data_IF_884728333081
#
_entry.id   IF_884728333081
#
_cell.length_a   1.000
_cell.length_b   1.000
_cell.length_c   1.000
_cell.angle_alpha   90.00
_cell.angle_beta   90.00
_cell.angle_gamma   90.00
#
_symmetry.space_group_name_H-M   'P 1'
#
loop_
_entity.id
_entity.type
_entity.pdbx_description
1 polymer ?
#
# COMPACT_ATOMS: atom_id res chain seq x y z
N UNK A 1 -11.83 -30.66 30.20
CA UNK A 1 -11.45 -29.31 30.44
C UNK A 1 -10.06 -29.14 29.53
N UNK A 2 -8.97 -29.84 29.80
CA UNK A 2 -7.70 -29.43 29.38
C UNK A 2 -7.77 -28.85 27.63
N UNK A 3 -8.24 -29.50 27.46
CA UNK A 3 -8.56 -29.57 25.84
C UNK A 3 -9.02 -27.37 25.22
N UNK A 4 -10.39 -27.61 25.72
CA UNK A 4 -11.12 -26.14 26.18
C UNK A 4 -9.80 -25.22 26.33
N UNK A 5 -9.59 -25.37 27.74
CA UNK A 5 -8.56 -24.59 27.89
C UNK A 5 -7.01 -24.11 27.10
N UNK A 6 -6.78 -24.78 26.05
CA UNK A 6 -5.53 -24.88 25.30
C UNK A 6 -6.26 -24.13 23.93
N UNK A 7 -7.64 -24.55 23.71
CA UNK A 7 -7.79 -23.48 22.52
C UNK A 7 -8.27 -21.88 22.82
N UNK A 8 -8.81 -21.80 24.26
CA UNK A 8 -8.93 -20.70 24.45
C UNK A 8 -7.67 -19.93 24.60
N UNK A 9 -6.29 -20.61 25.42
CA UNK A 9 -5.21 -20.07 24.91
C UNK A 9 -4.74 -19.47 23.47
N UNK A 10 -4.43 -20.42 22.84
CA UNK A 10 -4.73 -20.12 21.28
C UNK A 10 -5.24 -18.88 20.90
N UNK A 11 -6.60 -18.67 20.78
CA UNK A 11 -6.96 -17.81 20.59
C UNK A 11 -6.86 -16.17 21.09
N UNK A 12 -6.68 -16.90 22.24
CA UNK A 12 -5.82 -15.15 23.03
C UNK A 12 -4.68 -14.81 22.55
N UNK A 13 -3.47 -15.93 22.50
CA UNK A 13 -2.55 -15.50 21.82
C UNK A 13 -2.51 -14.95 20.09
N UNK A 14 -3.42 -15.36 19.38
CA UNK A 14 -4.02 -14.94 17.88
C UNK A 14 -4.70 -13.45 17.97
N UNK A 15 -5.17 -13.58 19.52
CA UNK A 15 -6.10 -12.17 19.16
C UNK A 15 -4.78 -11.28 19.83
N UNK A 16 -4.25 -11.31 20.71
CA UNK A 16 -2.88 -10.47 21.05
C UNK A 16 -2.13 -10.59 19.72
N UNK A 17 -1.67 -11.12 19.15
CA UNK A 17 -0.77 -11.10 18.07
C UNK A 17 -1.40 -9.74 16.60
N UNK A 18 -2.37 -10.27 16.43
CA UNK A 18 -3.33 -8.99 15.30
C UNK A 18 -3.52 -7.90 16.32
N UNK A 19 -3.71 -7.41 17.28
CA UNK A 19 -3.79 -6.21 18.03
C UNK A 19 -2.28 -6.04 18.03
N UNK A 20 -1.11 -6.73 18.61
CA UNK A 20 0.23 -5.85 18.76
C UNK A 20 0.93 -5.60 16.74
N UNK A 21 0.50 -6.50 15.65
CA UNK A 21 0.92 -6.12 14.85
C UNK A 21 -0.13 -4.79 14.30
N UNK A 22 -1.19 -4.62 14.64
CA UNK A 22 -2.08 -3.47 14.03
C UNK A 22 -1.46 -1.97 14.88
N UNK A 23 -0.79 -2.23 16.61
CA UNK A 23 -0.50 -1.10 16.83
C UNK A 23 1.26 -0.65 15.95
N UNK A 24 1.96 -2.15 15.54
CA UNK A 24 3.28 -1.91 15.25
C UNK A 24 3.38 -0.76 13.45
N UNK A 25 2.28 -1.57 12.41
CA UNK A 25 2.00 -0.78 11.58
C UNK A 25 1.43 0.38 11.82
N UNK A 26 0.16 0.69 12.85
CA UNK A 26 0.05 2.51 13.10
C UNK A 26 0.87 3.18 13.30
N UNK A 27 2.06 2.49 14.28
CA UNK A 27 3.27 3.52 14.58
C UNK A 27 4.00 3.65 13.45
N UNK A 28 3.95 3.05 12.28
CA UNK A 28 5.05 3.31 11.50
C UNK A 28 4.29 4.13 10.36
N UNK A 29 2.72 4.03 10.40
CA UNK A 29 2.07 5.27 9.44
C UNK A 29 2.56 6.42 10.15
N UNK A 30 2.06 6.71 11.24
CA UNK A 30 2.48 8.23 12.42
C UNK A 30 3.78 8.28 11.97
N UNK A 31 5.62 7.51 11.82
CA UNK A 31 6.42 7.60 11.85
C UNK A 31 6.36 8.06 10.32
N UNK A 32 6.09 7.64 8.96
CA UNK A 32 5.88 8.14 8.18
C UNK A 32 5.57 9.60 7.83
N UNK A 33 4.50 9.79 8.50
CA UNK A 33 3.32 11.04 7.87
C UNK A 33 4.29 12.27 8.92
N UNK A 34 5.13 11.94 10.22
CA UNK A 34 5.83 12.79 10.69
C UNK A 34 7.31 13.31 9.78
N UNK A 35 7.49 12.31 9.09
CA UNK A 35 8.80 12.24 8.32
C UNK A 35 8.34 13.42 6.89
N UNK A 36 6.86 13.59 6.93
CA UNK A 36 6.68 14.29 5.87
C UNK A 36 6.15 15.60 6.32
N UNK A 37 6.12 16.04 7.48
CA UNK A 37 5.93 17.16 8.34
C UNK A 37 7.25 18.35 7.57
N UNK A 38 6.27 19.58 7.22
CA UNK A 38 7.10 20.27 6.89
C UNK A 38 7.79 20.60 4.92
N UNK A 39 7.09 19.23 4.50
CA UNK A 39 7.46 18.80 3.03
C UNK A 39 6.26 19.05 2.37
N UNK A 40 6.48 19.32 0.65
CA UNK A 40 5.37 19.53 0.06
C UNK A 40 5.00 17.75 -0.08
N UNK A 41 3.89 17.48 -0.15
CA UNK A 41 3.34 16.56 -0.41
C UNK A 41 1.74 16.39 -0.60
N UNK A 42 0.90 15.29 -1.25
CA UNK A 42 -0.19 15.46 -1.38
C UNK A 42 -1.05 14.31 -0.92
N UNK A 43 -1.95 14.79 0.38
CA UNK A 43 -2.51 13.12 0.82
C UNK A 43 -3.89 13.07 0.69
N UNK A 44 -4.00 12.03 -0.28
CA UNK A 44 -5.80 11.64 -0.49
C UNK A 44 -5.86 10.89 0.96
N UNK A 45 -6.76 10.85 1.87
CA UNK A 45 -7.55 9.72 2.88
C UNK A 45 -9.01 9.07 2.25
N UNK A 46 -8.40 7.72 2.85
CA UNK A 46 -9.49 6.77 2.16
C UNK A 46 -10.00 6.21 1.22
N UNK A 47 -9.15 6.47 0.32
CA UNK A 47 -9.27 5.59 -0.68
C UNK A 47 -9.23 4.14 -1.24
N UNK A 48 -10.12 3.64 -1.79
CA UNK A 48 -10.85 2.11 -1.88
C UNK A 48 -9.38 1.67 -2.92
N UNK A 49 -8.82 0.41 -2.37
CA UNK A 49 -7.77 0.26 -3.46
C UNK A 49 -8.11 -1.71 -3.89
N UNK A 50 -7.79 -1.33 -4.86
CA UNK A 50 -7.89 -3.54 -5.11
C UNK A 50 -6.24 -3.86 -5.45
N UNK A 51 -5.88 -4.52 -4.85
CA UNK A 51 -4.07 -4.97 -4.76
C UNK A 51 -4.50 -6.97 -5.47
N UNK A 52 -3.97 -6.82 -6.68
CA UNK A 52 -3.88 -8.10 -7.23
C UNK A 52 -2.35 -8.60 -7.20
N UNK A 53 -1.70 -9.80 -6.39
CA UNK A 53 -0.54 -9.93 -6.28
C UNK A 53 -0.24 -11.34 -6.74
N UNK A 54 0.78 -11.98 -7.88
CA UNK A 54 1.19 -12.40 -8.08
C UNK A 54 2.72 -13.09 -8.17
N UNK A 55 2.44 -14.20 -7.90
CA UNK A 55 4.20 -14.53 -7.39
C UNK A 55 4.77 -15.82 -8.42
N UNK A 56 3.61 -16.25 -9.04
CA UNK A 56 3.80 -17.11 -9.89
C UNK A 56 2.38 -17.47 -11.08
N UNK A 57 1.95 -18.42 -11.90
CA UNK A 57 1.01 -18.92 -12.35
C UNK A 57 -0.02 -19.52 -11.95
N UNK A 58 0.36 -19.99 -10.50
CA UNK A 58 -0.37 -20.87 -9.54
C UNK A 58 -0.93 -20.20 -8.33
N UNK A 59 0.07 -19.23 -7.77
CA UNK A 59 -0.33 -18.08 -6.50
C UNK A 59 -1.10 -16.70 -6.62
N UNK A 60 -2.13 -16.67 -6.84
CA UNK A 60 -2.33 -15.04 -7.11
C UNK A 60 -3.36 -14.92 -5.74
N UNK A 61 -3.27 -13.74 -5.11
CA UNK A 61 -3.53 -13.32 -3.73
C UNK A 61 -4.54 -12.10 -4.17
N UNK A 62 -5.49 -11.76 -3.63
CA UNK A 62 -6.42 -10.83 -4.20
C UNK A 62 -7.00 -9.91 -3.29
N UNK A 63 -6.72 -8.54 -2.59
CA UNK A 63 -7.34 -7.53 -1.89
C UNK A 63 -7.54 -7.00 -1.83
N UNK A 64 -8.84 -6.41 -1.18
CA UNK A 64 -9.90 -4.98 -0.66
C UNK A 64 -9.47 -4.45 0.12
N UNK A 65 -9.00 -3.25 0.38
CA UNK A 65 -8.42 -2.61 1.07
C UNK A 65 -8.79 -1.32 1.23
N UNK A 66 -8.65 -0.22 2.21
CA UNK A 66 -8.45 1.58 1.91
C UNK A 66 -7.15 1.69 2.40
N UNK A 67 -6.91 2.95 1.99
CA UNK A 67 -5.49 3.38 2.00
C UNK A 67 -5.71 5.04 2.15
N UNK A 68 -4.92 5.64 2.83
CA UNK A 68 -4.31 7.12 2.55
C UNK A 68 -3.19 6.80 1.77
N UNK A 69 -3.35 7.94 0.36
CA UNK A 69 -2.66 7.83 -0.62
C UNK A 69 -1.94 9.11 -0.44
N UNK A 70 -0.42 8.77 -0.20
CA UNK A 70 0.29 10.17 -0.40
C UNK A 70 1.31 9.84 -1.27
N UNK A 71 0.95 11.20 -2.62
CA UNK A 71 2.06 11.78 -3.42
C UNK A 71 3.22 12.15 -2.90
N UNK A 72 4.27 11.88 -2.89
CA UNK A 72 5.56 12.77 -2.27
C UNK A 72 6.40 12.21 -3.05
N UNK A 73 6.96 13.76 -3.89
CA UNK A 73 7.89 13.84 -5.17
C UNK A 73 7.93 12.83 -5.99
N UNK A 74 8.54 11.62 -6.56
CA UNK A 74 8.17 10.88 -7.03
C UNK A 74 7.95 9.20 -6.93
N UNK A 75 7.60 9.25 -5.46
CA UNK A 75 6.64 8.36 -4.79
C UNK A 75 5.34 8.37 -4.51
N UNK A 76 4.38 7.36 -4.62
CA UNK A 76 3.41 7.03 -3.97
C UNK A 76 3.45 6.01 -2.48
N UNK A 77 3.28 6.59 -1.75
CA UNK A 77 2.73 5.56 -0.34
C UNK A 77 1.63 5.20 -0.12
N UNK A 78 1.26 3.99 -0.10
CA UNK A 78 -0.29 3.47 0.84
C UNK A 78 -0.33 3.35 1.87
N UNK A 79 -0.60 3.54 2.74
CA UNK A 79 -1.06 3.39 3.83
C UNK A 79 -1.84 2.77 4.23
N UNK A 80 -1.88 1.47 4.03
CA UNK A 80 -2.79 0.52 3.86
C UNK A 80 -3.95 0.30 5.29
N UNK A 81 -5.25 0.29 5.30
CA UNK A 81 -5.85 0.02 6.58
C UNK A 81 -6.69 -1.26 6.16
N UNK A 82 -7.11 -2.83 6.39
CA UNK A 82 -7.72 -3.69 6.67
C UNK A 82 -9.37 -3.46 6.68
N UNK A 83 -10.13 -3.86 5.68
CA UNK A 83 -11.13 -3.71 5.47
C UNK A 83 -12.08 -4.06 6.61
N UNK A 84 -11.78 -4.99 7.90
CA UNK A 84 -11.67 -5.55 9.20
C UNK A 84 -11.51 -4.82 10.36
N UNK A 85 -12.10 -3.39 10.96
CA UNK A 85 -11.71 -3.08 12.11
C UNK A 85 -10.78 -1.82 11.64
N UNK A 86 -10.62 -1.82 10.63
CA UNK A 86 -9.40 -0.65 9.79
C UNK A 86 -8.35 -0.86 10.36
N UNK A 87 -7.80 -2.37 10.79
CA UNK A 87 -6.79 -2.22 10.79
C UNK A 87 -5.67 -1.96 9.94
N UNK A 88 -4.42 -1.21 10.57
CA UNK A 88 -3.29 -0.98 10.46
C UNK A 88 -2.55 -2.12 9.40
N UNK A 89 -2.11 -2.08 8.45
CA UNK A 89 -1.15 -2.73 7.34
C UNK A 89 0.24 -2.42 7.39
N UNK A 90 0.85 -3.08 6.35
CA UNK A 90 2.76 -2.51 5.96
C UNK A 90 1.99 -1.29 4.82
N UNK A 91 2.47 -0.35 5.07
CA UNK A 91 3.29 0.84 4.23
C UNK A 91 3.79 0.32 2.71
N UNK A 92 3.04 0.36 1.74
CA UNK A 92 3.58 -0.12 0.73
C UNK A 92 4.15 1.10 -0.13
N UNK A 93 5.53 1.51 -0.58
CA UNK A 93 6.01 2.49 -1.53
C UNK A 93 6.17 2.16 -3.26
N UNK A 94 5.67 2.99 -3.86
CA UNK A 94 5.44 2.88 -5.43
C UNK A 94 6.59 4.32 -5.85
N UNK A 95 7.34 3.53 -6.83
CA UNK A 95 8.74 4.37 -7.09
C UNK A 95 9.04 3.72 -8.78
N UNK A 96 9.18 4.75 -9.88
CA UNK A 96 9.73 4.42 -11.36
C UNK A 96 10.54 3.50 -10.62
N UNK A 97 10.73 2.36 -11.44
CA UNK A 97 12.23 1.44 -11.83
C UNK A 97 13.11 2.58 -11.87
N UNK A 98 14.29 1.84 -11.23
CA UNK A 98 15.53 3.28 -11.27
C UNK A 98 15.50 3.83 -9.54
N UNK A 99 14.63 4.56 -9.23
CA UNK A 99 14.18 5.08 -8.27
C UNK A 99 14.92 3.54 -6.80
N UNK A 100 16.32 4.44 -6.01
CA UNK A 100 16.50 3.66 -5.02
C UNK A 100 16.18 4.11 -3.89
N UNK A 101 15.73 5.22 -3.51
CA UNK A 101 15.20 6.20 -2.75
C UNK A 101 14.66 5.12 -1.63
N UNK A 102 14.96 4.50 -0.38
CA UNK A 102 13.96 4.24 0.74
C UNK A 102 13.88 4.72 1.95
N UNK A 103 12.87 4.88 2.13
CA UNK A 103 12.21 4.92 3.13
C UNK A 103 12.03 3.97 4.54
N UNK A 104 12.71 4.08 5.99
CA UNK A 104 12.50 3.35 6.97
C UNK A 104 11.40 2.61 7.29
N UNK A 105 10.48 3.09 6.78
CA UNK A 105 9.00 2.56 7.76
C UNK A 105 8.06 2.15 7.03
N UNK A 106 8.84 2.04 5.57
CA UNK A 106 8.33 1.04 4.23
C UNK A 106 8.22 -0.33 4.24
N UNK A 107 7.62 -1.10 4.12
CA UNK A 107 7.74 -2.54 3.90
C UNK A 107 8.54 -3.15 3.29
N UNK A 108 7.83 -2.81 1.95
CA UNK A 108 7.76 -3.28 0.08
C UNK A 108 7.53 -2.27 -0.44
N UNK A 109 8.89 -2.35 -1.32
CA UNK A 109 8.96 -1.12 -2.86
C UNK A 109 8.42 -1.99 -3.89
N UNK A 110 7.47 -1.31 -4.37
CA UNK A 110 7.13 -1.97 -6.24
C UNK A 110 7.67 -0.75 -6.73
N UNK A 111 8.00 -1.46 -7.90
CA UNK A 111 8.43 -0.20 -8.81
C UNK A 111 7.87 -0.73 -9.89
N UNK A 112 7.27 0.32 -10.64
CA UNK A 112 5.96 0.50 -11.60
C UNK A 112 6.41 0.37 -12.45
N UNK A 113 6.01 0.14 -13.29
CA UNK A 113 6.05 -0.64 -14.90
C UNK A 113 5.47 0.53 -15.85
N UNK A 114 4.04 0.30 -15.57
CA UNK A 114 3.34 1.61 -15.95
C UNK A 114 2.44 1.60 -14.75
N UNK A 115 1.86 2.85 -15.41
CA UNK A 115 0.84 3.65 -14.46
C UNK A 115 -0.76 4.10 -15.79
N UNK A 116 -1.69 3.77 -15.34
CA UNK A 116 -2.90 4.24 -16.40
C UNK A 116 -4.03 4.69 -15.55
N UNK A 117 -5.13 5.81 -16.54
CA UNK A 117 -6.37 5.64 -16.17
C UNK A 117 -6.89 4.44 -17.14
N UNK A 118 -7.85 3.60 -15.50
CA UNK A 118 -8.87 2.70 -15.94
C UNK A 118 -10.22 3.24 -15.43
N UNK A 119 -11.18 3.53 -16.81
CA UNK A 119 -12.62 4.56 -15.62
C UNK A 119 -12.07 5.45 -14.57
N UNK A 120 -12.08 5.14 -13.31
CA UNK A 120 -12.19 6.63 -12.89
C UNK A 120 -11.24 5.85 -11.34
N UNK A 121 -10.48 4.98 -11.73
CA UNK A 121 -9.31 4.43 -11.20
C UNK A 121 -8.03 4.55 -11.64
N UNK A 122 -6.92 4.53 -10.92
CA UNK A 122 -5.48 4.85 -10.88
C UNK A 122 -4.82 3.12 -11.41
N UNK A 123 -4.67 2.47 -12.53
CA UNK A 123 -3.97 1.27 -12.33
C UNK A 123 -2.39 1.38 -11.97
N UNK A 124 -1.38 1.20 -11.42
CA UNK A 124 -0.35 0.66 -11.26
C UNK A 124 -0.42 -0.73 -11.62
N UNK A 125 0.91 -1.43 -12.79
CA UNK A 125 1.20 -2.36 -12.76
C UNK A 125 2.77 -2.19 -12.34
N UNK A 126 3.47 -3.06 -11.61
CA UNK A 126 5.01 -3.01 -10.91
C UNK A 126 5.41 -4.20 -10.56
N UNK A 127 6.55 -4.01 -9.70
CA UNK A 127 7.23 -5.72 -9.39
C UNK A 127 7.61 -5.09 -8.04
N UNK A 128 7.48 -5.76 -6.84
CA UNK A 128 8.82 -5.95 -5.93
C UNK A 128 9.62 -7.12 -6.50
N UNK A 129 10.87 -7.19 -5.87
CA UNK A 129 11.85 -8.18 -5.25
C UNK A 129 12.28 -8.22 -4.25
N UNK A 130 11.77 -9.74 -4.09
CA UNK A 130 11.73 -10.43 -2.75
C UNK A 130 13.23 -11.27 -2.80
N UNK A 131 14.34 -10.64 -2.03
CA UNK A 131 15.61 -11.33 -2.45
C UNK A 131 15.69 -11.63 -4.60
N UNK A 132 16.09 -13.11 -4.30
CA UNK A 132 15.82 -13.23 -6.11
C UNK A 132 14.02 -13.85 -6.58
N UNK A 133 13.37 -13.72 -5.90
CA UNK A 133 12.17 -13.89 -6.30
C UNK A 133 11.25 -12.47 -6.66
N UNK A 134 11.01 -12.38 -7.81
CA UNK A 134 9.72 -11.41 -8.65
C UNK A 134 8.18 -11.11 -8.19
N UNK A 135 7.99 -10.55 -7.41
CA UNK A 135 6.57 -10.55 -7.13
C UNK A 135 5.84 -9.66 -7.83
N UNK A 136 5.01 -9.65 -9.16
CA UNK A 136 4.06 -9.20 -9.72
C UNK A 136 2.63 -8.33 -8.94
N UNK A 137 3.12 -6.87 -8.95
CA UNK A 137 1.60 -6.26 -8.38
C UNK A 137 0.74 -5.40 -9.71
N UNK A 138 -0.10 -6.06 -9.48
CA UNK A 138 -1.58 -4.85 -10.36
C UNK A 138 -2.10 -4.35 -8.91
N UNK A 139 -1.87 -2.65 -9.03
CA UNK A 139 -2.93 -1.64 -7.57
C UNK A 139 -3.54 -1.02 -8.58
N UNK A 140 -5.09 -1.36 -8.02
CA UNK A 140 -5.56 -0.33 -8.31
C UNK A 140 -6.36 0.99 -7.17
N UNK A 141 -6.16 2.01 -7.15
CA UNK A 141 -6.61 3.16 -6.64
C UNK A 141 -7.75 3.97 -7.15
N UNK A 142 -9.09 3.97 -6.32
CA UNK A 142 -10.13 4.32 -6.77
C UNK A 142 -10.44 5.80 -6.29
N UNK A 143 -10.13 6.70 -6.72
CA UNK A 143 -10.46 7.64 -6.62
C UNK A 143 -11.73 8.61 -6.81
N UNK A 144 -12.49 7.67 -7.41
CA UNK A 144 -14.61 8.29 -6.97
C UNK A 144 -14.69 8.73 -5.98
N UNK A 145 -15.38 9.57 -5.96
CA UNK A 145 -15.90 10.55 -4.73
C UNK A 145 -14.49 11.43 -4.06
N UNK A 146 -13.56 11.99 -4.46
CA UNK A 146 -12.27 12.26 -4.09
C UNK A 146 -12.00 13.82 -5.00
N UNK A 147 -12.23 14.56 -4.33
CA UNK A 147 -11.61 15.75 -4.99
C UNK A 147 -9.91 15.79 -5.55
N UNK A 148 -9.96 14.75 -6.17
CA UNK A 148 -8.95 14.94 -6.89
C UNK A 148 -8.83 14.40 -8.57
N UNK A 149 -8.18 14.98 -8.94
CA UNK A 149 -7.92 15.39 -10.83
C UNK A 149 -6.74 14.43 -11.14
N UNK A 150 -7.60 13.12 -11.19
CA UNK A 150 -6.64 11.79 -12.12
C UNK A 150 -5.77 12.34 -13.12
N UNK A 151 -6.88 12.88 -14.13
CA UNK A 151 -6.39 13.01 -15.61
C UNK A 151 -5.19 14.22 -15.67
N UNK A 152 -5.75 15.09 -14.68
CA UNK A 152 -4.33 15.80 -14.99
C UNK A 152 -2.90 15.60 -14.48
N UNK A 153 -2.86 14.46 -13.26
CA UNK A 153 -2.05 14.25 -12.28
C UNK A 153 -1.12 13.16 -13.60
N UNK A 154 -1.86 12.28 -14.19
CA UNK A 154 -1.49 11.66 -15.25
C UNK A 154 -0.66 12.28 -16.57
N UNK A 155 -1.50 12.84 -17.28
CA UNK A 155 -0.82 14.06 -17.81
C UNK A 155 0.12 14.91 -17.64
N UNK A 156 0.24 15.27 -16.53
CA UNK A 156 1.45 16.20 -16.18
C UNK A 156 2.87 15.56 -15.98
N UNK A 157 2.74 14.38 -15.11
CA UNK A 157 3.87 12.96 -15.58
C UNK A 157 4.37 12.67 -17.12
N UNK A 158 3.43 13.02 -17.84
CA UNK A 158 4.13 12.67 -19.21
C UNK A 158 4.91 13.61 -20.15
N UNK A 159 4.26 15.05 -19.50
CA UNK A 159 5.50 15.98 -20.31
C UNK A 159 6.38 15.92 -19.63
N UNK A 160 6.97 15.74 -18.15
CA UNK A 160 8.59 15.83 -17.67
C UNK A 160 9.04 14.82 -18.35
N UNK A 161 8.47 13.76 -19.25
CA UNK A 161 9.13 12.28 -19.52
C UNK A 161 9.41 12.27 -21.09
N UNK A 162 9.16 13.79 -21.71
CA UNK A 162 9.96 13.61 -23.52
C UNK A 162 10.50 15.18 -23.43
#
# INVERSE_FOLDING_TARGET
>A
MELYFAIVVLFCFLAIGNVGTHFYYKEKHKQLLKFLIGKEFLCIENVKIDIDVSHNKTFRGYQINKADVIFFRKHIFLLIRGKIFSQAQPILQISRIGNTEKFKDVWEEINYISKMKVENKLRISGFALRGSFKVDYKIFLDFQNKDFDLENYINGQNMCNN
#
